data_IF_761947900063
#
_entry.id   IF_761947900063
#
_cell.length_a   1.000
_cell.length_b   1.000
_cell.length_c   1.000
_cell.angle_alpha   90.00
_cell.angle_beta   90.00
_cell.angle_gamma   90.00
#
_symmetry.space_group_name_H-M   'P 1'
#
loop_
_entity.id
_entity.type
_entity.pdbx_description
1 polymer ?
#
# COMPACT_ATOMS: atom_id res chain seq x y z
N UNK A 1 -16.66 18.30 42.31
CA UNK A 1 -16.59 18.14 40.75
C UNK A 1 -15.75 17.15 40.09
N UNK A 2 -16.68 16.32 39.71
CA UNK A 2 -16.36 15.43 38.91
C UNK A 2 -15.98 15.79 37.44
N UNK A 3 -14.94 15.36 36.48
CA UNK A 3 -14.96 14.01 35.70
C UNK A 3 -13.19 13.95 35.53
N UNK A 4 -12.79 12.53 35.24
CA UNK A 4 -13.11 11.37 34.68
C UNK A 4 -12.20 10.39 34.16
N UNK A 5 -11.28 9.73 34.72
CA UNK A 5 -11.06 8.39 33.88
C UNK A 5 -10.08 8.65 32.18
N UNK A 6 -9.05 7.97 32.77
CA UNK A 6 -8.13 7.19 31.84
C UNK A 6 -8.35 6.65 30.72
N UNK A 7 -7.13 6.85 29.29
CA UNK A 7 -7.09 5.55 28.89
C UNK A 7 -5.97 5.89 27.74
N UNK A 8 -4.22 5.21 28.03
CA UNK A 8 -3.19 4.80 27.43
C UNK A 8 -2.43 5.55 26.38
N UNK A 9 -1.31 5.22 26.53
CA UNK A 9 -0.24 6.35 25.94
C UNK A 9 0.97 6.12 24.71
N UNK A 10 1.61 6.45 24.08
CA UNK A 10 2.45 6.25 23.10
C UNK A 10 1.86 6.52 21.59
N UNK A 11 1.61 7.62 21.18
CA UNK A 11 1.67 8.02 19.69
C UNK A 11 2.79 9.10 19.79
N UNK A 12 4.30 8.90 19.46
CA UNK A 12 5.05 9.88 18.92
C UNK A 12 4.55 10.34 17.86
N UNK A 13 4.58 11.01 17.06
CA UNK A 13 4.73 11.47 15.75
C UNK A 13 5.44 11.27 14.70
N UNK A 14 4.61 10.07 14.15
CA UNK A 14 5.62 9.30 13.07
C UNK A 14 5.89 10.04 11.86
N UNK A 15 6.29 10.88 11.89
CA UNK A 15 6.98 11.62 10.18
C UNK A 15 7.12 10.05 9.22
N UNK A 16 6.61 9.33 9.00
CA UNK A 16 6.72 7.84 8.25
C UNK A 16 5.24 8.16 7.19
N UNK A 17 5.57 8.91 6.07
CA UNK A 17 3.88 9.14 5.35
C UNK A 17 3.21 7.81 5.08
N UNK A 18 1.90 7.68 5.20
CA UNK A 18 0.94 6.84 5.40
C UNK A 18 1.41 6.18 3.56
N UNK A 19 2.09 5.54 3.27
CA UNK A 19 2.35 4.56 2.26
C UNK A 19 0.70 4.38 1.37
N UNK A 20 -0.13 4.71 0.88
CA UNK A 20 -0.66 5.25 0.20
C UNK A 20 -0.94 3.48 -0.48
N UNK A 21 -2.30 2.91 -0.84
CA UNK A 21 -2.37 1.22 -1.00
C UNK A 21 -2.02 1.39 -2.77
N UNK A 22 -1.70 1.10 -3.25
CA UNK A 22 -1.55 1.18 -4.97
C UNK A 22 -0.53 2.44 -5.02
N UNK A 23 0.45 3.51 -4.50
CA UNK A 23 1.22 4.12 -4.51
C UNK A 23 2.44 3.59 -4.72
N UNK A 24 3.13 3.27 -5.34
CA UNK A 24 4.27 2.60 -5.58
C UNK A 24 5.38 3.60 -5.95
N UNK A 25 5.26 4.69 -6.94
CA UNK A 25 6.28 5.99 -6.84
C UNK A 25 6.19 6.25 -6.37
N UNK A 26 5.36 7.03 -4.64
CA UNK A 26 5.19 7.96 -4.05
C UNK A 26 4.78 9.67 -4.59
N UNK A 27 4.21 9.41 -5.73
CA UNK A 27 3.57 10.21 -5.65
C UNK A 27 2.11 11.09 -5.45
N UNK A 28 1.87 10.39 -4.61
CA UNK A 28 0.20 10.68 -4.04
C UNK A 28 -0.68 9.89 -5.33
N UNK A 29 -0.63 9.15 -6.14
CA UNK A 29 -1.61 8.89 -7.34
C UNK A 29 -1.44 7.49 -7.68
N UNK A 30 -2.59 7.00 -7.60
CA UNK A 30 -3.05 5.84 -7.81
C UNK A 30 -3.14 5.90 -9.27
N UNK A 31 -2.37 5.50 -10.50
CA UNK A 31 -1.87 5.54 -11.48
C UNK A 31 -2.00 4.09 -12.61
N UNK A 32 -1.79 3.88 -13.34
CA UNK A 32 -1.18 2.88 -14.34
C UNK A 32 -0.08 2.93 -14.23
N UNK A 33 0.56 3.88 -13.85
CA UNK A 33 2.57 3.73 -13.88
C UNK A 33 2.52 2.57 -12.48
N UNK A 34 1.92 3.09 -11.60
CA UNK A 34 1.71 2.01 -10.22
C UNK A 34 1.69 0.49 -10.89
N UNK A 35 0.90 -0.02 -11.34
CA UNK A 35 0.17 -0.83 -11.96
C UNK A 35 1.41 -1.35 -12.65
N UNK A 36 2.41 -0.80 -13.47
CA UNK A 36 3.54 -0.97 -14.33
C UNK A 36 4.40 -1.32 -13.07
N UNK A 37 4.74 -0.77 -12.09
CA UNK A 37 5.90 -0.96 -10.91
C UNK A 37 5.42 -2.27 -10.30
N UNK A 38 4.31 -2.37 -9.88
CA UNK A 38 3.33 -3.75 -9.19
C UNK A 38 3.82 -5.21 -9.64
N UNK A 39 3.30 -5.35 -11.78
CA UNK A 39 4.15 -6.14 -12.21
C UNK A 39 5.18 -6.00 -12.38
N UNK A 40 6.71 -5.34 -12.68
CA UNK A 40 8.02 -5.73 -12.81
C UNK A 40 8.49 -6.29 -11.15
N UNK A 41 7.95 -5.65 -10.34
CA UNK A 41 8.08 -6.64 -8.74
C UNK A 41 7.32 -7.83 -8.99
N UNK A 42 6.34 -7.72 -9.54
CA UNK A 42 5.65 -9.50 -9.47
C UNK A 42 7.09 -10.28 -10.60
N UNK A 43 7.31 -9.58 -11.33
CA UNK A 43 8.28 -10.50 -12.44
C UNK A 43 9.54 -10.48 -12.14
N UNK A 44 10.39 -9.77 -11.39
CA UNK A 44 11.36 -10.29 -10.55
C UNK A 44 12.06 -10.67 -9.78
N UNK A 45 10.65 -11.24 -8.71
CA UNK A 45 10.89 -11.98 -7.47
C UNK A 45 9.71 -12.00 -6.93
N UNK A 46 8.64 -11.28 -7.08
CA UNK A 46 7.70 -10.81 -6.53
C UNK A 46 7.87 -10.21 -4.79
N UNK A 47 7.17 -10.67 -3.43
CA UNK A 47 7.61 -10.24 -2.21
C UNK A 47 9.00 -10.60 -1.98
N UNK A 48 9.88 -11.37 -2.58
CA UNK A 48 11.08 -11.36 -1.68
C UNK A 48 11.82 -10.91 -2.23
N UNK A 49 11.74 -9.56 -3.57
CA UNK A 49 12.37 -8.53 -4.03
C UNK A 49 12.31 -6.92 -3.57
N UNK A 50 11.14 -6.95 -2.74
CA UNK A 50 10.64 -5.89 -1.55
C UNK A 50 10.92 -5.82 -0.56
N UNK A 51 11.22 -3.87 -0.45
CA UNK A 51 11.03 -3.71 1.38
C UNK A 51 9.41 -4.07 1.77
N UNK A 52 9.14 -4.44 3.31
CA UNK A 52 8.35 -4.49 3.56
C UNK A 52 7.30 -3.35 3.88
N UNK A 53 7.55 -1.93 3.36
CA UNK A 53 6.88 -0.89 2.86
C UNK A 53 6.44 -0.77 1.61
N UNK A 54 6.85 -1.67 0.35
CA UNK A 54 6.72 -1.40 -0.92
C UNK A 54 5.89 -2.85 -0.96
N UNK A 55 6.38 -3.50 -0.15
CA UNK A 55 5.07 -4.97 -0.28
C UNK A 55 3.54 -4.64 -0.11
N UNK A 56 4.09 -4.00 1.35
CA UNK A 56 2.50 -3.25 2.04
C UNK A 56 1.61 -2.79 0.69
N UNK A 57 2.17 -1.48 0.39
CA UNK A 57 1.28 -1.07 -1.25
C UNK A 57 1.52 -1.82 -2.21
N UNK A 58 2.15 -2.55 -2.57
CA UNK A 58 2.29 -3.27 -4.02
C UNK A 58 0.98 -4.94 -3.68
N UNK A 59 0.89 -5.26 -2.59
CA UNK A 59 0.51 -6.48 -1.86
C UNK A 59 -1.28 -6.07 -1.57
N UNK A 60 -2.49 -5.24 -2.73
CA UNK A 60 -3.47 -4.50 -2.37
C UNK A 60 -4.50 -5.87 -2.06
N UNK A 61 -4.39 -6.97 -2.30
CA UNK A 61 -5.38 -8.32 -2.23
C UNK A 61 -5.00 -8.63 -1.05
N UNK A 62 -3.77 -8.60 0.06
CA UNK A 62 -3.49 -8.99 1.13
C UNK A 62 -3.08 -9.68 1.54
N UNK A 63 -2.67 -11.21 0.36
CA UNK A 63 -2.45 -12.28 0.63
C UNK A 63 -0.79 -13.19 0.43
N UNK A 64 -0.05 -11.72 0.69
CA UNK A 64 1.43 -12.02 1.10
C UNK A 64 2.43 -11.76 -0.03
N UNK A 65 1.54 -12.08 -1.20
CA UNK A 65 2.41 -12.07 -2.66
C UNK A 65 1.89 -10.92 -3.20
N UNK A 66 3.04 -10.30 -3.46
CA UNK A 66 2.77 -9.27 -4.71
C UNK A 66 2.88 -10.21 -6.32
N UNK A 67 1.89 -10.06 -7.24
CA UNK A 67 1.40 -10.61 -8.16
C UNK A 67 1.00 -9.93 -9.19
N UNK A 68 0.61 -10.18 -10.61
CA UNK A 68 -0.10 -9.73 -11.69
C UNK A 68 -1.51 -9.12 -11.14
N UNK A 69 -2.02 -10.34 -10.07
CA UNK A 69 -3.64 -9.93 -9.44
C UNK A 69 -3.55 -8.36 -9.33
N UNK A 70 -1.97 -7.97 -8.53
CA UNK A 70 -2.45 -6.95 -7.55
C UNK A 70 -2.06 -5.67 -8.32
N UNK A 71 -1.04 -6.03 -9.31
CA UNK A 71 -1.13 -5.08 -10.58
C UNK A 71 -2.04 -4.90 -11.51
N UNK A 72 -3.34 -5.40 -11.36
CA UNK A 72 -4.46 -5.55 -12.44
C UNK A 72 -5.43 -4.70 -11.26
N UNK A 73 -5.52 -5.29 -9.61
CA UNK A 73 -6.56 -4.27 -9.04
C UNK A 73 -6.00 -2.63 -8.80
N UNK A 74 -4.60 -2.92 -8.47
CA UNK A 74 -3.84 -1.24 -8.61
C UNK A 74 -4.47 -0.57 -9.97
N UNK A 75 -4.30 -1.20 -11.20
CA UNK A 75 -4.87 -0.63 -12.20
C UNK A 75 -6.12 -0.12 -12.87
N UNK A 76 -7.46 -0.97 -11.81
CA UNK A 76 -8.70 -0.61 -12.21
C UNK A 76 -9.23 -0.28 -11.30
N UNK A 77 -8.04 0.12 -10.00
CA UNK A 77 -8.29 1.36 -8.74
C UNK A 77 -7.84 2.92 -9.57
N UNK A 78 -6.89 2.72 -10.64
CA UNK A 78 -6.60 4.16 -11.57
C UNK A 78 -7.62 4.75 -12.18
N UNK A 79 -8.30 3.39 -12.41
CA UNK A 79 -9.69 3.82 -13.56
C UNK A 79 -10.80 4.21 -12.78
N UNK A 80 -10.79 4.42 -11.36
CA UNK A 80 -11.73 4.64 -10.90
C UNK A 80 -13.03 3.01 -11.38
N UNK A 81 -12.50 1.90 -11.39
CA UNK A 81 -13.32 0.94 -11.42
C UNK A 81 -13.68 0.33 -10.06
N UNK A 82 -12.30 0.33 -9.42
CA UNK A 82 -12.42 -0.28 -7.77
C UNK A 82 -11.97 0.60 -7.21
N UNK A 83 -12.41 0.36 -5.44
CA UNK A 83 -11.64 1.03 -5.01
C UNK A 83 -10.82 0.23 -4.00
N UNK A 84 -9.41 0.39 -3.31
CA UNK A 84 -8.45 -0.60 -2.94
C UNK A 84 -8.10 -0.89 -1.29
#
# INVERSE_FOLDING_TARGET
MAIGTDRYPLMQPWAGGMQLSGDLNRDDQTTPADAAIALTIAAVGGSASCDPTTLAAADVNHDGQVTSLDALMILQAATDAIEL
#
